data_IF_351686212789
#
_entry.id   IF_351686212789
#
_cell.length_a   1.000
_cell.length_b   1.000
_cell.length_c   1.000
_cell.angle_alpha   90.00
_cell.angle_beta   90.00
_cell.angle_gamma   90.00
#
_symmetry.space_group_name_H-M   'P 1'
#
loop_
_entity.id
_entity.type
_entity.pdbx_description
1 polymer ?
#
# COMPACT_ATOMS: atom_id res chain seq x y z
N UNK A 1 -4.37 -19.91 37.14
CA UNK A 1 -5.13 -18.43 36.84
C UNK A 1 -3.90 -17.11 36.70
N UNK A 2 -3.46 -17.26 37.20
CA UNK A 2 -2.41 -16.15 37.66
C UNK A 2 -0.88 -16.07 37.13
N UNK A 3 -0.64 -17.54 36.53
CA UNK A 3 0.07 -18.24 35.33
C UNK A 3 0.24 -17.51 33.89
N UNK A 4 -1.11 -17.64 33.45
CA UNK A 4 -1.56 -17.71 32.19
C UNK A 4 -1.55 -16.22 31.60
N UNK A 5 -2.03 -15.61 32.89
CA UNK A 5 -1.85 -14.05 32.71
C UNK A 5 -0.62 -13.01 32.41
N UNK A 6 0.22 -14.08 33.17
CA UNK A 6 1.80 -13.42 33.23
C UNK A 6 2.17 -13.79 31.57
N UNK A 7 2.49 -14.76 31.30
CA UNK A 7 2.66 -15.03 29.68
C UNK A 7 2.02 -14.62 28.45
N UNK A 8 0.86 -14.00 28.57
CA UNK A 8 -0.18 -13.79 27.66
C UNK A 8 -0.15 -11.91 28.18
N UNK A 9 0.77 -11.54 28.81
CA UNK A 9 1.04 -10.52 29.04
C UNK A 9 2.67 -10.05 27.72
N UNK A 10 3.59 -11.36 28.47
CA UNK A 10 4.76 -10.98 27.94
C UNK A 10 5.27 -10.97 26.71
N UNK A 11 4.29 -12.11 26.12
CA UNK A 11 4.38 -12.21 24.41
C UNK A 11 3.78 -11.19 23.71
N UNK A 12 2.61 -10.38 24.36
CA UNK A 12 2.11 -9.66 23.99
C UNK A 12 3.50 -8.55 23.98
N UNK A 13 3.96 -8.28 25.03
CA UNK A 13 5.06 -7.47 25.18
C UNK A 13 6.60 -7.45 24.15
N UNK A 14 6.84 -8.22 23.95
CA UNK A 14 7.60 -9.26 22.59
C UNK A 14 7.35 -8.88 21.60
N UNK A 15 6.10 -9.41 21.14
CA UNK A 15 5.68 -8.96 20.05
C UNK A 15 5.65 -7.46 19.57
N UNK A 16 5.50 -6.73 20.71
CA UNK A 16 5.30 -4.88 20.72
C UNK A 16 6.80 -4.72 20.43
N UNK A 17 7.99 -5.07 20.93
CA UNK A 17 9.26 -4.20 20.88
C UNK A 17 9.76 -5.13 19.44
N UNK A 18 9.19 -5.64 18.74
CA UNK A 18 9.94 -5.88 17.23
C UNK A 18 9.88 -5.40 16.01
N UNK A 19 8.10 -4.36 16.35
CA UNK A 19 8.09 -2.95 15.89
C UNK A 19 8.46 -1.61 16.08
N UNK A 20 8.96 -1.83 17.59
CA UNK A 20 10.02 -0.55 17.50
C UNK A 20 10.86 -0.09 17.67
N UNK A 21 12.18 -1.19 17.27
CA UNK A 21 13.20 -0.42 16.67
C UNK A 21 13.09 -0.36 14.81
N UNK A 22 11.67 0.02 13.95
CA UNK A 22 11.88 -0.42 12.90
C UNK A 22 11.86 1.10 12.05
N UNK A 23 10.57 2.06 13.08
CA UNK A 23 11.15 3.49 12.26
C UNK A 23 12.12 4.21 12.26
N UNK A 24 12.74 5.20 10.77
CA UNK A 24 14.01 5.82 10.66
C UNK A 24 13.73 7.40 10.51
N UNK A 25 14.42 7.99 11.15
CA UNK A 25 14.36 9.31 10.73
C UNK A 25 13.98 9.61 8.82
N UNK A 26 12.97 10.28 8.66
CA UNK A 26 13.26 10.74 7.28
C UNK A 26 14.60 11.74 6.55
N UNK A 27 14.94 12.60 7.30
CA UNK A 27 16.33 13.38 6.99
C UNK A 27 17.74 12.76 7.19
N UNK A 28 17.80 12.04 8.00
CA UNK A 28 19.11 11.22 8.10
C UNK A 28 19.18 9.83 8.08
N UNK A 29 18.10 9.26 8.45
CA UNK A 29 17.92 7.63 8.65
C UNK A 29 18.51 7.19 9.57
N UNK A 30 18.69 7.78 10.66
CA UNK A 30 18.95 7.74 12.00
C UNK A 30 17.80 7.07 12.43
N UNK A 31 17.82 5.66 13.55
CA UNK A 31 16.79 5.16 14.39
C UNK A 31 15.95 6.02 15.21
N UNK A 32 14.66 6.58 15.29
CA UNK A 32 14.06 6.90 16.12
C UNK A 32 13.69 5.77 17.26
N UNK A 33 14.22 5.65 17.88
CA UNK A 33 14.00 4.82 19.11
C UNK A 33 12.24 5.38 19.61
N UNK A 34 11.78 3.67 20.11
CA UNK A 34 10.08 4.10 20.28
C UNK A 34 9.31 4.63 19.74
N UNK A 35 8.91 4.10 18.54
CA UNK A 35 7.46 3.70 17.98
C UNK A 35 6.52 3.73 19.66
N UNK A 36 5.66 4.64 19.64
CA UNK A 36 4.51 4.47 20.63
C UNK A 36 3.63 3.44 20.60
N UNK A 37 3.61 2.39 21.09
CA UNK A 37 2.38 1.72 20.67
C UNK A 37 1.30 1.96 19.98
N UNK A 38 0.88 1.51 18.83
CA UNK A 38 -0.13 2.14 17.68
C UNK A 38 -1.35 2.21 18.81
N UNK A 39 -1.85 3.54 19.79
CA UNK A 39 -2.75 3.87 19.88
C UNK A 39 -3.92 4.36 18.91
N UNK A 40 -5.27 4.79 19.43
CA UNK A 40 -6.10 5.27 18.79
C UNK A 40 -6.14 6.49 18.81
N UNK A 41 -5.44 7.80 19.26
CA UNK A 41 -5.40 8.97 19.83
C UNK A 41 -4.38 8.68 20.25
N UNK A 42 -3.55 9.65 19.85
CA UNK A 42 -2.38 9.82 20.30
C UNK A 42 -1.65 11.30 19.37
N UNK A 43 -0.88 12.49 20.18
CA UNK A 43 -0.09 13.12 19.34
C UNK A 43 1.11 13.02 20.01
N UNK A 44 2.72 13.55 19.51
CA UNK A 44 3.44 13.58 20.09
C UNK A 44 4.53 14.14 19.10
N UNK A 45 5.62 14.49 19.47
CA UNK A 45 6.73 15.07 18.98
C UNK A 45 8.31 13.91 19.21
N UNK A 46 8.55 13.16 18.19
CA UNK A 46 10.30 13.38 18.61
C UNK A 46 11.69 13.63 18.29
N UNK A 47 12.58 14.17 18.63
CA UNK A 47 13.39 14.33 18.37
C UNK A 47 14.56 13.77 17.58
N UNK A 48 15.13 13.56 16.37
CA UNK A 48 15.63 12.84 15.63
C UNK A 48 17.33 13.16 16.57
N UNK A 49 17.78 11.83 16.96
CA UNK A 49 19.13 12.26 18.32
C UNK A 49 20.08 12.06 17.07
N UNK A 50 20.58 11.92 15.31
CA UNK A 50 21.42 12.11 14.91
C UNK A 50 21.37 13.55 14.03
N UNK A 51 20.06 14.35 13.45
CA UNK A 51 20.31 15.69 12.97
C UNK A 51 19.30 16.97 13.72
N UNK A 52 18.72 16.15 14.70
CA UNK A 52 17.63 17.03 15.43
C UNK A 52 16.03 17.59 14.74
N UNK A 53 15.92 16.71 13.93
CA UNK A 53 14.59 16.80 13.05
C UNK A 53 13.77 16.02 14.03
N UNK A 54 12.56 16.63 13.23
CA UNK A 54 11.31 16.37 14.34
C UNK A 54 10.59 15.60 13.75
N UNK A 55 10.15 14.21 14.06
CA UNK A 55 8.87 13.60 13.41
C UNK A 55 7.72 13.76 14.23
N UNK A 56 6.88 13.91 13.97
CA UNK A 56 5.67 13.95 14.60
C UNK A 56 4.82 12.56 14.44
N UNK A 57 4.21 12.60 15.98
CA UNK A 57 2.76 11.60 15.92
C UNK A 57 1.24 12.22 15.85
N UNK A 58 0.44 12.15 14.70
CA UNK A 58 -0.57 13.06 15.61
C UNK A 58 -1.75 11.79 14.82
N UNK A 59 -3.09 11.76 15.77
CA UNK A 59 -3.85 11.14 15.76
C UNK A 59 -3.66 9.26 15.29
N UNK A 60 -2.22 8.71 15.59
CA UNK A 60 -2.16 7.33 16.00
C UNK A 60 -1.13 7.26 14.08
N UNK A 61 -1.18 8.37 13.73
CA UNK A 61 -0.08 8.60 12.59
C UNK A 61 1.30 9.18 12.58
N UNK A 62 2.39 8.21 12.37
CA UNK A 62 3.72 8.72 11.99
C UNK A 62 3.62 9.63 10.63
N UNK A 63 4.11 11.00 10.99
CA UNK A 63 4.23 11.81 9.85
C UNK A 63 5.73 12.26 9.60
N UNK A 64 5.95 11.49 8.49
CA UNK A 64 7.66 10.89 8.02
C UNK A 64 7.87 11.57 6.65
N UNK A 65 7.03 12.88 6.33
CA UNK A 65 7.42 13.41 5.41
C UNK A 65 8.62 14.42 5.64
N UNK A 66 9.49 14.71 4.58
CA UNK A 66 10.47 15.84 4.65
C UNK A 66 9.68 17.16 4.30
N UNK A 67 10.49 18.48 5.17
CA UNK A 67 9.36 19.51 4.47
C UNK A 67 9.37 19.74 2.88
N UNK A 68 10.58 19.28 2.20
CA UNK A 68 10.70 19.23 0.68
C UNK A 68 9.50 18.23 0.16
N UNK A 69 9.33 17.03 0.59
CA UNK A 69 8.57 16.09 0.38
C UNK A 69 6.86 17.02 0.63
N UNK A 70 7.08 17.50 1.74
CA UNK A 70 5.37 17.44 2.38
C UNK A 70 5.20 18.99 1.30
N UNK A 71 5.74 20.01 0.64
CA UNK A 71 5.68 20.98 -0.24
C UNK A 71 5.26 20.22 -1.69
N UNK A 72 6.26 18.95 -2.00
CA UNK A 72 6.42 18.55 -3.01
C UNK A 72 5.29 17.43 -3.49
N UNK A 73 4.59 16.99 -2.54
CA UNK A 73 2.98 16.25 -2.46
C UNK A 73 1.88 17.28 -2.09
N UNK A 74 1.83 18.43 -1.58
CA UNK A 74 0.51 19.30 -1.01
C UNK A 74 -0.25 19.35 -2.44
N UNK A 75 -0.25 19.68 -3.71
CA UNK A 75 -0.86 19.74 -4.31
C UNK A 75 -1.16 18.42 -5.01
N UNK A 76 -0.94 17.28 -4.52
CA UNK A 76 -1.01 16.05 -4.97
C UNK A 76 -2.05 15.43 -4.19
N UNK A 77 -1.92 15.52 -3.07
CA UNK A 77 -2.92 15.28 -1.71
C UNK A 77 -3.63 16.32 -2.03
N UNK A 78 -3.84 17.30 -1.59
CA UNK A 78 -4.97 18.18 -2.49
C UNK A 78 -5.92 17.38 -3.76
N UNK A 79 -5.53 17.50 -4.99
CA UNK A 79 -6.08 17.04 -5.45
C UNK A 79 -7.12 15.42 -5.38
N UNK A 80 -5.85 14.84 -5.13
CA UNK A 80 -6.58 13.44 -4.84
C UNK A 80 -7.70 13.25 -3.98
N UNK A 81 -7.57 13.48 -3.34
CA UNK A 81 -8.44 13.90 -1.98
C UNK A 81 -10.03 14.03 -2.15
N UNK A 82 -9.82 15.81 -3.04
CA UNK A 82 -10.98 16.32 -3.88
C UNK A 82 -11.97 15.07 -4.91
N UNK A 83 -11.09 14.71 -5.63
CA UNK A 83 -11.54 13.78 -6.60
C UNK A 83 -11.64 12.14 -5.75
N UNK A 84 -11.09 12.25 -4.61
CA UNK A 84 -12.07 10.75 -4.20
C UNK A 84 -12.88 11.44 -3.10
N UNK A 85 -13.03 12.65 -2.91
CA UNK A 85 -14.48 12.56 -2.38
C UNK A 85 -15.75 12.63 -3.29
N UNK A 86 -15.50 13.59 -4.21
CA UNK A 86 -16.09 13.67 -5.48
C UNK A 86 -16.79 12.32 -6.03
N UNK A 87 -15.63 10.99 -5.70
CA UNK A 87 -16.57 9.69 -6.49
C UNK A 87 -17.04 8.79 -5.49
N UNK A 88 -17.27 9.79 -3.70
CA UNK A 88 -17.97 9.33 -2.86
C UNK A 88 -16.90 7.78 -2.05
N UNK A 89 -15.71 8.25 -2.37
CA UNK A 89 -15.02 7.74 -1.64
C UNK A 89 -15.55 7.61 -0.42
N UNK A 90 -15.09 6.74 0.82
CA UNK A 90 -15.09 6.51 1.91
C UNK A 90 -16.35 6.80 2.87
N UNK A 91 -16.58 6.56 4.15
CA UNK A 91 -17.85 6.92 4.59
C UNK A 91 -17.54 6.82 5.88
N UNK A 92 -18.65 7.74 7.08
CA UNK A 92 -18.20 7.71 8.73
C UNK A 92 -18.68 6.50 8.77
N UNK A 93 -19.46 5.58 7.99
CA UNK A 93 -20.01 4.22 8.80
C UNK A 93 -18.94 3.12 8.73
N UNK A 94 -18.62 2.47 9.99
CA UNK A 94 -17.33 1.92 9.94
C UNK A 94 -17.85 -0.10 8.94
N UNK A 95 -18.91 0.32 9.17
CA UNK A 95 -19.66 -1.03 8.29
C UNK A 95 -19.41 -1.08 6.94
N UNK A 96 -19.07 -0.13 6.38
CA UNK A 96 -18.19 0.17 4.58
C UNK A 96 -16.91 -0.06 4.88
N UNK A 97 -15.88 0.50 6.00
CA UNK A 97 -14.62 -0.11 5.75
C UNK A 97 -14.54 -1.74 6.46
N UNK A 98 -15.60 -2.20 7.20
CA UNK A 98 -14.89 -3.52 7.21
C UNK A 98 -15.59 -4.44 6.86
N UNK A 99 -16.37 -4.08 5.81
CA UNK A 99 -16.87 -5.74 4.65
C UNK A 99 -15.75 -5.26 3.62
N UNK A 100 -14.50 -4.18 3.36
CA UNK A 100 -13.81 -3.94 2.20
C UNK A 100 -12.80 -5.54 2.24
N UNK A 101 -12.38 -6.16 1.25
CA UNK A 101 -12.71 -5.88 -0.41
C UNK A 101 -14.19 -6.36 -0.72
N UNK A 102 -14.65 -7.56 0.54
CA UNK A 102 -15.33 -8.78 -0.14
C UNK A 102 -16.89 -7.40 -0.53
N UNK A 103 -17.36 -6.69 0.15
CA UNK A 103 -18.23 -5.98 -0.75
C UNK A 103 -18.36 -4.36 -0.17
N UNK A 104 -18.90 -3.98 -1.29
CA UNK A 104 -18.87 -2.36 -0.94
C UNK A 104 -20.32 -2.00 -0.85
N UNK A 105 -21.05 -1.52 0.35
CA UNK A 105 -21.98 -1.53 0.80
C UNK A 105 -22.10 0.44 0.11
N UNK A 106 -21.38 1.42 -0.69
CA UNK A 106 -21.93 1.78 -1.07
C UNK A 106 -22.56 1.87 -2.64
N UNK A 107 -22.11 0.80 -3.03
CA UNK A 107 -22.54 0.69 -4.31
C UNK A 107 -21.83 1.14 -5.43
N UNK A 108 -20.97 1.95 -5.50
CA UNK A 108 -20.45 3.25 -6.12
C UNK A 108 -18.76 2.54 -6.83
N UNK A 109 -18.39 1.62 -6.13
CA UNK A 109 -17.51 0.90 -6.90
C UNK A 109 -17.05 -0.60 -6.77
N UNK A 110 -18.53 -1.27 -6.54
CA UNK A 110 -18.77 -2.69 -6.50
C UNK A 110 -17.58 -3.57 -7.36
N UNK A 111 -17.48 -2.85 -8.85
CA UNK A 111 -16.99 -3.87 -9.93
C UNK A 111 -15.33 -3.68 -9.33
N UNK A 112 -14.98 -2.46 -8.74
CA UNK A 112 -13.53 -2.40 -8.48
C UNK A 112 -13.16 -3.10 -7.24
N UNK A 113 -13.79 -2.96 -5.82
CA UNK A 113 -13.59 -4.20 -5.12
C UNK A 113 -13.83 -5.37 -5.52
N UNK A 114 -14.76 -6.01 -6.35
CA UNK A 114 -14.98 -7.64 -6.35
C UNK A 114 -13.53 -7.98 -7.05
N UNK A 115 -12.71 -6.61 -8.20
CA UNK A 115 -11.52 -7.13 -8.62
C UNK A 115 -10.38 -7.45 -7.53
N UNK A 116 -10.45 -6.41 -6.70
CA UNK A 116 -9.47 -6.33 -5.48
C UNK A 116 -9.60 -7.72 -4.35
N UNK A 117 -11.25 -8.25 -4.01
CA UNK A 117 -11.30 -9.31 -3.24
C UNK A 117 -10.45 -10.77 -3.96
N UNK A 118 -10.39 -10.62 -5.08
CA UNK A 118 -10.14 -12.06 -6.08
C UNK A 118 -8.82 -11.61 -5.72
N UNK A 119 -7.92 -10.46 -6.42
CA UNK A 119 -6.49 -10.40 -6.21
C UNK A 119 -6.03 -10.54 -4.78
N UNK A 120 -6.89 -10.42 -3.79
CA UNK A 120 -6.65 -10.95 -2.66
C UNK A 120 -6.42 -12.39 -1.97
N UNK A 121 -7.63 -12.86 -2.18
CA UNK A 121 -7.84 -14.26 -2.18
C UNK A 121 -6.59 -14.95 -3.34
N UNK A 122 -6.30 -14.60 -4.13
CA UNK A 122 -5.32 -15.17 -4.93
C UNK A 122 -3.91 -14.91 -4.19
N UNK A 123 -3.54 -13.97 -3.73
CA UNK A 123 -2.43 -13.35 -3.21
C UNK A 123 -2.40 -14.36 -1.77
N UNK A 124 -3.61 -14.57 -0.95
CA UNK A 124 -3.56 -14.97 0.38
C UNK A 124 -2.96 -16.87 -0.12
N UNK A 125 -3.76 -17.27 -0.99
CA UNK A 125 -3.58 -18.52 -1.14
C UNK A 125 -2.31 -18.75 -1.60
N UNK A 126 -1.39 -17.95 -2.83
CA UNK A 126 -0.03 -18.32 -3.35
C UNK A 126 0.89 -17.69 -3.63
N UNK A 127 0.85 -16.45 -1.94
CA UNK A 127 2.04 -15.35 -1.48
C UNK A 127 1.78 -15.91 -0.12
N UNK A 128 0.68 -15.29 0.56
CA UNK A 128 0.92 -15.27 1.97
C UNK A 128 1.07 -16.82 2.91
N UNK A 129 0.01 -17.43 2.78
CA UNK A 129 0.02 -19.07 2.95
C UNK A 129 1.52 -19.76 2.81
N UNK A 130 2.25 -19.74 1.60
CA UNK A 130 3.58 -20.16 1.26
C UNK A 130 4.54 -19.77 1.87
N UNK A 131 4.82 -18.07 2.38
CA UNK A 131 5.52 -17.44 2.93
C UNK A 131 5.49 -17.69 3.89
N UNK A 132 4.34 -17.45 4.93
CA UNK A 132 4.37 -17.63 6.29
C UNK A 132 4.62 -19.08 6.59
N UNK A 133 4.06 -20.42 6.06
CA UNK A 133 4.93 -20.86 6.47
C UNK A 133 6.25 -21.52 6.02
N UNK A 134 7.16 -21.07 5.28
CA UNK A 134 8.37 -20.95 5.16
C UNK A 134 9.36 -19.85 6.28
N UNK A 135 8.39 -19.14 6.86
CA UNK A 135 9.19 -18.57 8.29
C UNK A 135 8.48 -18.73 9.48
N UNK A 136 7.33 -19.84 9.53
CA UNK A 136 6.92 -20.46 10.76
C UNK A 136 7.08 -19.81 11.81
N UNK A 137 6.23 -18.38 11.70
CA UNK A 137 5.68 -17.27 12.18
C UNK A 137 4.87 -16.22 11.49
N UNK A 138 4.38 -15.46 11.89
CA UNK A 138 3.81 -14.18 12.09
C UNK A 138 4.37 -13.56 10.68
N UNK A 139 3.78 -13.14 9.42
CA UNK A 139 5.15 -11.78 8.61
C UNK A 139 4.71 -11.09 9.03
N UNK A 140 5.80 -9.96 9.44
CA UNK A 140 5.82 -8.56 9.34
C UNK A 140 5.67 -7.85 7.95
N UNK A 141 4.89 -7.23 7.69
CA UNK A 141 4.20 -6.99 6.15
C UNK A 141 4.12 -5.41 6.16
N UNK A 142 4.75 -4.80 5.05
CA UNK A 142 4.43 -3.47 4.62
C UNK A 142 3.86 -3.23 3.61
N UNK A 143 2.42 -2.75 3.80
CA UNK A 143 1.65 -2.11 2.86
C UNK A 143 1.60 -1.13 2.04
N UNK A 144 2.43 -0.52 1.41
CA UNK A 144 2.50 0.59 0.81
C UNK A 144 1.47 1.28 -0.16
N UNK A 145 1.20 2.84 0.20
CA UNK A 145 -0.19 2.86 -0.72
C UNK A 145 -1.41 2.35 -0.03
N UNK A 146 -1.44 2.18 0.92
CA UNK A 146 -2.56 1.42 2.17
C UNK A 146 -3.33 1.80 2.05
N UNK A 147 -3.66 3.67 1.59
CA UNK A 147 -5.49 3.87 1.43
C UNK A 147 -6.00 3.95 2.98
N UNK A 148 -7.71 3.38 2.84
CA UNK A 148 -7.76 3.51 4.19
C UNK A 148 -7.41 2.19 4.98
N UNK A 149 -6.50 1.74 4.72
CA UNK A 149 -5.77 0.57 5.51
C UNK A 149 -6.77 -0.65 5.19
N UNK A 150 -7.80 -1.21 4.30
CA UNK A 150 -8.41 -2.24 4.46
C UNK A 150 -7.53 -3.59 4.40
N UNK A 151 -6.62 -3.68 3.77
CA UNK A 151 -5.46 -4.74 2.79
C UNK A 151 -4.65 -4.44 4.57
N UNK A 152 -4.60 -3.91 5.47
CA UNK A 152 -3.58 -4.13 6.29
C UNK A 152 -4.62 -4.79 7.42
N UNK A 153 -5.84 -4.38 7.66
CA UNK A 153 -6.74 -5.28 8.26
C UNK A 153 -6.79 -6.62 7.96
N UNK A 154 -7.42 -6.83 6.76
CA UNK A 154 -7.54 -8.15 6.28
C UNK A 154 -5.83 -8.94 6.60
N UNK A 155 -4.65 -8.59 6.18
CA UNK A 155 -3.56 -8.76 7.02
C UNK A 155 -3.26 -9.24 8.16
N UNK A 156 -4.29 -8.73 9.48
CA UNK A 156 -4.04 -8.80 11.06
C UNK A 156 -4.57 -9.70 11.18
N UNK A 157 -6.29 -9.63 10.16
CA UNK A 157 -6.97 -10.89 11.05
C UNK A 157 -6.27 -12.04 10.21
N UNK A 158 -5.67 -12.32 9.54
CA UNK A 158 -4.99 -13.62 9.45
C UNK A 158 -3.87 -13.80 10.43
N UNK A 159 -3.56 -12.81 11.09
CA UNK A 159 -2.74 -13.01 12.39
C UNK A 159 -1.24 -12.76 11.81
N UNK A 160 -0.93 -11.73 10.63
CA UNK A 160 0.59 -10.73 10.53
C UNK A 160 0.09 -9.71 10.96
N UNK A 161 1.70 -9.19 10.87
CA UNK A 161 1.70 -7.92 11.63
C UNK A 161 2.24 -6.97 10.44
N UNK A 162 1.07 -6.37 10.01
CA UNK A 162 1.27 -5.47 8.87
C UNK A 162 1.30 -3.95 9.64
N UNK A 163 2.37 -3.31 8.75
CA UNK A 163 2.17 -1.36 8.76
C UNK A 163 1.59 -1.11 7.49
N UNK A 164 1.16 -0.04 8.00
CA UNK A 164 0.57 1.06 6.82
C UNK A 164 0.79 1.75 6.41
N UNK A 165 1.44 1.87 5.53
CA UNK A 165 1.94 3.16 4.52
C UNK A 165 0.94 4.71 3.74
N UNK A 166 1.41 4.87 3.56
CA UNK A 166 0.16 5.83 2.64
C UNK A 166 0.83 7.63 2.73
N UNK A 167 0.55 8.18 1.43
CA UNK A 167 0.92 9.83 1.56
C UNK A 167 -0.61 10.61 2.21
N UNK A 168 -2.02 10.04 2.60
CA UNK A 168 -3.08 10.37 2.83
C UNK A 168 -3.29 9.93 4.53
N UNK A 169 -3.70 10.67 4.65
CA UNK A 169 -3.88 11.03 6.79
C UNK A 169 -5.16 10.97 7.04
N UNK A 170 -6.25 11.46 5.91
CA UNK A 170 -7.25 12.06 6.38
C UNK A 170 -8.10 10.57 6.58
N UNK A 171 -9.26 10.83 7.06
CA UNK A 171 -10.26 9.80 7.90
C UNK A 171 -11.24 9.29 6.98
N UNK A 172 -11.56 9.14 5.59
CA UNK A 172 -12.05 9.37 4.95
C UNK A 172 -11.57 8.11 4.16
N UNK A 173 -10.62 8.49 3.32
CA UNK A 173 -9.60 7.15 2.14
C UNK A 173 -8.43 7.11 2.65
N UNK A 174 -8.13 7.88 3.59
CA UNK A 174 -6.14 8.01 4.01
C UNK A 174 -6.20 7.06 5.09
N UNK A 175 -5.18 7.26 5.86
CA UNK A 175 -4.55 6.60 7.13
C UNK A 175 -5.51 6.51 7.98
N UNK A 176 -6.24 7.23 8.16
CA UNK A 176 -6.98 7.56 9.53
C UNK A 176 -8.39 7.35 9.41
N UNK A 177 -8.46 6.57 8.31
CA UNK A 177 -10.03 5.89 8.41
C UNK A 177 -9.43 4.25 8.69
N UNK A 178 -8.42 3.99 9.21
CA UNK A 178 -8.48 2.93 9.70
C UNK A 178 -8.68 2.33 10.98
N UNK A 179 -9.07 3.83 11.34
CA UNK A 179 -9.75 4.12 12.63
C UNK A 179 -10.92 3.35 12.99
N UNK A 180 -11.53 3.22 11.99
CA UNK A 180 -12.99 2.06 12.00
C UNK A 180 -12.48 0.48 12.30
N UNK A 181 -11.26 0.33 12.03
CA UNK A 181 -10.97 -1.10 12.14
C UNK A 181 -10.74 -1.62 13.87
N UNK A 182 -10.44 -0.61 14.92
CA UNK A 182 -9.72 -0.25 15.97
C UNK A 182 -10.64 -1.34 17.32
N UNK A 183 -12.01 -1.53 16.85
CA UNK A 183 -13.00 -2.36 17.66
C UNK A 183 -12.75 -3.55 17.05
N UNK A 184 -12.49 -4.36 16.32
CA UNK A 184 -12.26 -5.41 15.68
C UNK A 184 -10.92 -6.08 15.77
N UNK A 185 -9.72 -5.20 16.08
CA UNK A 185 -8.76 -5.82 16.02
C UNK A 185 -7.51 -4.56 17.12
N UNK A 186 -7.39 -5.70 18.18
CA UNK A 186 -6.02 -4.60 18.74
C UNK A 186 -5.32 -5.33 19.13
N UNK A 187 -3.85 -5.16 19.61
CA UNK A 187 -3.61 -3.42 19.16
C UNK A 187 -4.03 -3.33 17.10
N UNK A 188 -4.32 -1.62 17.18
CA UNK A 188 -4.46 -1.46 15.72
C UNK A 188 -3.55 -1.17 14.96
N UNK A 189 -3.12 -1.88 13.58
CA UNK A 189 -1.59 -2.08 13.21
C UNK A 189 -1.13 -0.40 13.52
N UNK A 190 0.55 -0.03 13.21
CA UNK A 190 1.23 0.88 12.90
C UNK A 190 0.76 1.99 11.59
N UNK A 191 0.62 3.09 11.40
CA UNK A 191 0.03 4.09 10.35
C UNK A 191 1.41 4.81 10.12
N UNK A 192 1.92 5.19 8.88
CA UNK A 192 2.79 5.82 8.95
C UNK A 192 2.87 6.90 7.68
N UNK A 193 3.15 8.42 7.62
CA UNK A 193 2.98 8.85 6.42
C UNK A 193 3.87 8.85 5.86
N UNK A 194 4.22 8.28 4.18
CA UNK A 194 5.86 8.20 3.80
C UNK A 194 5.44 8.41 2.62
N UNK A 195 6.38 8.68 1.67
CA UNK A 195 6.66 8.31 -0.35
C UNK A 195 7.13 7.26 -0.44
N UNK A 196 6.24 6.67 -1.51
CA UNK A 196 6.45 5.24 -1.80
C UNK A 196 7.79 5.02 -1.91
N UNK A 197 8.91 5.94 -2.44
CA UNK A 197 10.25 6.00 -2.68
C UNK A 197 11.59 6.38 -1.72
N UNK A 198 11.15 6.17 -0.10
CA UNK A 198 11.63 6.74 0.65
C UNK A 198 11.03 6.70 1.79
N UNK A 199 10.96 5.05 2.36
CA UNK A 199 10.42 4.24 3.10
C UNK A 199 11.24 4.43 4.76
N UNK A 200 10.37 5.29 5.68
CA UNK A 200 11.37 5.39 7.09
C UNK A 200 11.50 4.21 8.09
N UNK A 201 11.85 2.78 7.11
CA UNK A 201 12.41 1.97 8.07
C UNK A 201 13.69 1.10 7.33
N UNK A 202 14.09 0.43 8.79
CA UNK A 202 15.63 -0.11 8.56
C UNK A 202 15.45 -1.11 7.24
N UNK A 203 16.47 -1.68 7.04
CA UNK A 203 16.73 -2.43 5.65
C UNK A 203 16.21 -4.12 6.64
N UNK A 204 15.97 -4.82 5.80
CA UNK A 204 15.39 -5.98 5.91
C UNK A 204 14.53 -6.13 7.05
N UNK A 205 13.59 -5.22 7.33
CA UNK A 205 12.83 -5.14 8.31
C UNK A 205 11.56 -6.23 7.96
N UNK A 206 10.86 -6.41 6.57
CA UNK A 206 9.89 -6.96 6.51
C UNK A 206 10.04 -8.06 5.77
N UNK A 207 8.98 -9.37 5.77
CA UNK A 207 9.05 -10.44 5.11
C UNK A 207 8.57 -10.56 3.73
N UNK A 208 7.72 -9.58 3.75
CA UNK A 208 6.62 -9.09 2.49
C UNK A 208 6.71 -7.45 3.00
N UNK A 209 6.64 -7.12 0.88
CA UNK A 209 6.74 -5.41 0.82
C UNK A 209 5.02 -5.48 -0.21
N UNK A 210 4.00 -5.25 0.13
CA UNK A 210 3.56 -4.86 -0.99
C UNK A 210 2.65 -3.66 -1.23
N UNK A 211 2.59 -3.90 -2.78
CA UNK A 211 2.21 -2.19 -3.08
C UNK A 211 0.70 -2.98 -4.50
N UNK A 212 0.02 -2.80 -3.26
CA UNK A 212 -1.52 -2.93 -3.65
C UNK A 212 -2.53 -1.77 -4.52
N UNK A 213 -2.60 -1.38 -5.62
CA UNK A 213 -2.93 -0.18 -6.32
C UNK A 213 -2.39 0.84 -6.34
N UNK A 214 -1.04 1.08 -6.26
CA UNK A 214 -0.32 1.91 -5.43
C UNK A 214 0.88 2.25 -6.17
N UNK A 215 1.45 0.93 -6.68
CA UNK A 215 2.32 1.26 -7.43
C UNK A 215 3.02 2.04 -8.73
N UNK A 216 1.28 2.42 -9.50
CA UNK A 216 1.43 3.36 -10.39
C UNK A 216 1.05 4.46 -9.95
N UNK A 217 1.55 4.85 -8.86
CA UNK A 217 1.29 6.29 -8.48
C UNK A 217 2.80 7.22 -8.21
N UNK A 218 3.99 6.15 -8.26
CA UNK A 218 5.27 6.25 -8.42
C UNK A 218 5.78 7.31 -9.34
N UNK A 219 6.90 8.28 -8.91
CA UNK A 219 7.27 9.17 -10.28
C UNK A 219 8.63 8.26 -11.02
N UNK A 220 9.28 7.36 -9.82
CA UNK A 220 10.20 6.21 -10.46
C UNK A 220 10.06 4.89 -10.01
N UNK A 221 10.14 3.74 -10.74
CA UNK A 221 9.68 2.86 -10.69
C UNK A 221 10.81 2.16 -9.65
N UNK A 222 11.99 2.14 -10.33
CA UNK A 222 13.33 2.14 -9.86
C UNK A 222 13.52 2.24 -8.44
N UNK A 223 12.77 3.65 -7.92
CA UNK A 223 13.30 4.07 -6.96
C UNK A 223 12.44 3.71 -6.03
N UNK A 224 11.25 3.63 -5.91
CA UNK A 224 10.20 2.86 -5.20
C UNK A 224 10.30 1.60 -4.80
N UNK A 225 11.06 0.34 -5.74
CA UNK A 225 10.99 -0.59 -6.08
C UNK A 225 12.65 -1.06 -5.13
N UNK A 226 13.83 -0.25 -5.18
CA UNK A 226 14.99 -0.51 -5.03
C UNK A 226 14.59 -0.21 -3.17
N UNK A 227 13.78 0.61 -2.62
CA UNK A 227 13.35 1.14 -1.33
C UNK A 227 12.45 -0.13 -0.56
N UNK A 228 11.20 -1.12 -1.64
CA UNK A 228 11.06 -2.22 -1.28
C UNK A 228 11.51 -3.35 -0.61
N UNK A 229 13.16 -3.29 -1.92
CA UNK A 229 13.87 -4.45 -2.14
C UNK A 229 14.75 -4.07 -1.10
N UNK A 230 15.02 -3.30 -0.70
CA UNK A 230 16.07 -2.48 0.55
C UNK A 230 15.23 -2.76 2.44
N UNK A 231 14.00 -3.15 2.22
CA UNK A 231 13.58 -2.69 3.50
C UNK A 231 12.81 -4.78 3.69
N UNK A 232 12.74 -5.16 2.76
CA UNK A 232 12.73 -6.77 2.49
C UNK A 232 13.64 -7.77 2.92
N UNK A 233 13.69 -8.88 3.72
CA UNK A 233 14.90 -9.38 4.46
C UNK A 233 14.78 -10.50 3.11
N UNK A 234 16.21 -11.18 3.13
CA UNK A 234 16.45 -12.07 2.84
C UNK A 234 15.23 -13.34 3.26
N UNK A 235 15.48 -13.72 1.76
CA UNK A 235 14.02 -15.37 1.94
C UNK A 235 12.64 -14.14 1.63
N UNK A 236 12.58 -13.16 1.61
CA UNK A 236 11.30 -12.50 2.18
C UNK A 236 10.69 -11.76 0.40
N UNK A 237 9.90 -11.31 0.25
CA UNK A 237 9.44 -11.09 -1.10
C UNK A 237 9.01 -9.40 -1.58
N UNK A 238 9.18 -9.05 -2.46
CA UNK A 238 8.05 -7.84 -2.94
C UNK A 238 6.99 -7.94 -3.80
N UNK A 239 5.76 -7.45 -3.53
CA UNK A 239 4.46 -7.64 -4.64
C UNK A 239 4.08 -6.66 -5.19
N UNK A 240 3.91 -6.74 -6.23
CA UNK A 240 3.20 -4.99 -7.14
C UNK A 240 1.72 -6.13 -7.32
N UNK A 241 0.27 -5.78 -7.56
CA UNK A 241 -0.80 -6.14 -7.34
C UNK A 241 -1.75 -5.20 -7.68
N UNK A 242 -2.99 -5.21 -8.62
CA UNK A 242 -4.20 -4.23 -9.05
C UNK A 242 -2.77 -2.68 -9.71
N UNK A 243 -2.38 -3.05 -10.15
CA UNK A 243 -1.09 -1.83 -10.91
C UNK A 243 -1.88 -2.29 -13.09
N UNK A 244 -2.55 -1.32 -12.85
CA UNK A 244 -2.29 -1.19 -14.55
C UNK A 244 -1.66 -1.95 -15.36
N UNK A 245 -1.78 -2.70 -16.33
CA UNK A 245 -1.08 -3.32 -16.93
C UNK A 245 -1.28 -3.21 -18.22
N UNK A 246 -0.41 -3.22 -19.72
CA UNK A 246 -0.63 -2.75 -20.78
C UNK A 246 0.46 -3.65 -21.54
N UNK A 247 0.18 -4.51 -22.94
CA UNK A 247 0.97 -5.35 -23.65
C UNK A 247 1.89 -4.29 -24.22
N UNK A 248 0.99 -3.03 -24.68
CA UNK A 248 2.08 -2.08 -25.53
C UNK A 248 1.96 -0.67 -24.76
N UNK A 249 2.82 -0.13 -24.81
CA UNK A 249 3.33 1.82 -24.43
C UNK A 249 1.91 2.30 -24.98
N UNK A 250 1.42 2.17 -26.44
CA UNK A 250 0.48 2.94 -26.74
C UNK A 250 -0.40 2.95 -25.89
N UNK A 251 -1.40 2.04 -25.59
CA UNK A 251 -2.20 1.42 -24.92
C UNK A 251 -2.23 2.09 -23.34
N UNK A 252 -1.42 2.42 -22.69
CA UNK A 252 -0.78 2.97 -21.76
C UNK A 252 -0.93 4.62 -21.83
N UNK A 253 -0.22 5.13 -22.56
CA UNK A 253 -0.46 6.24 -22.84
C UNK A 253 -1.40 6.96 -23.89
N UNK A 254 -2.55 6.29 -24.55
CA UNK A 254 -3.61 7.19 -25.41
C UNK A 254 -4.42 6.78 -23.07
N UNK A 255 -4.96 5.61 -22.63
CA UNK A 255 -5.34 5.68 -20.93
C UNK A 255 -5.21 7.12 -20.22
N UNK A 256 -3.58 7.50 -20.38
CA UNK A 256 -2.99 8.57 -19.09
C UNK A 256 -3.91 9.69 -20.03
N UNK A 257 -4.06 10.03 -21.01
CA UNK A 257 -4.20 10.80 -22.01
C UNK A 257 -5.66 11.10 -21.66
N UNK A 258 -6.50 9.84 -22.02
CA UNK A 258 -7.95 10.17 -21.57
C UNK A 258 -8.43 10.52 -20.37
N UNK A 259 -7.61 9.77 -18.98
CA UNK A 259 -8.05 10.02 -18.01
C UNK A 259 -7.90 11.58 -17.77
N UNK A 260 -6.43 12.40 -18.19
CA UNK A 260 -6.68 13.54 -18.32
C UNK A 260 -7.29 14.49 -18.63
N UNK A 261 -7.78 14.49 -20.01
CA UNK A 261 -8.95 15.12 -20.22
C UNK A 261 -10.41 14.64 -19.66
N UNK A 262 -10.61 13.75 -19.52
CA UNK A 262 -11.76 13.48 -18.39
C UNK A 262 -12.04 14.14 -17.19
N UNK A 263 -10.64 13.94 -16.12
CA UNK A 263 -10.45 14.74 -15.22
C UNK A 263 -10.34 16.74 -16.17
N UNK A 264 -10.14 17.02 -16.80
CA UNK A 264 -10.35 18.03 -16.78
C UNK A 264 -11.66 18.84 -17.23
N UNK A 265 -12.39 17.53 -18.05
CA UNK A 265 -13.50 17.88 -18.40
C UNK A 265 -14.62 17.66 -16.81
N UNK A 266 -14.48 17.09 -15.99
CA UNK A 266 -15.01 16.68 -14.99
C UNK A 266 -15.04 17.71 -13.81
N UNK A 267 -13.52 17.65 -13.28
CA UNK A 267 -13.19 18.37 -12.43
C UNK A 267 -11.91 19.61 -12.04
N UNK A 268 -11.86 20.15 -13.39
CA UNK A 268 -11.42 21.25 -13.57
C UNK A 268 -9.87 21.45 -14.19
N UNK A 269 -9.58 20.01 -13.67
CA UNK A 269 -7.86 19.72 -13.71
C UNK A 269 -7.33 18.45 -13.85
N UNK A 270 -6.24 18.51 -14.83
CA UNK A 270 -6.17 16.60 -15.27
C UNK A 270 -5.66 15.64 -13.85
N UNK A 271 -5.11 15.84 -13.31
CA UNK A 271 -4.33 15.50 -11.73
C UNK A 271 -3.18 15.11 -12.18
N UNK A 272 -1.91 15.54 -12.81
CA UNK A 272 -0.62 15.47 -13.23
C UNK A 272 -0.08 16.43 -12.38
N UNK A 273 -0.41 16.71 -11.09
CA UNK A 273 0.60 17.73 -10.32
C UNK A 273 1.53 16.94 -9.83
N UNK A 274 2.32 15.10 -10.25
CA UNK A 274 2.92 14.74 -9.89
C UNK A 274 3.46 13.70 -11.37
N UNK A 275 4.80 13.47 -11.72
CA UNK A 275 5.23 12.44 -12.73
C UNK A 275 4.58 11.17 -12.52
N UNK A 276 3.43 10.70 -11.91
CA UNK A 276 3.20 9.66 -12.15
C UNK A 276 3.30 8.49 -13.27
N UNK A 277 3.57 7.56 -13.01
CA UNK A 277 3.97 6.62 -14.45
C UNK A 277 2.63 5.53 -14.54
N UNK A 278 1.54 5.78 -14.22
CA UNK A 278 0.06 5.52 -13.94
C UNK A 278 -0.02 4.05 -14.73
N UNK A 279 0.76 3.21 -15.19
CA UNK A 279 0.93 1.41 -15.91
C UNK A 279 2.30 1.31 -15.89
N UNK A 280 2.19 -0.44 -15.85
CA UNK A 280 2.78 -1.21 -15.99
C UNK A 280 3.14 -1.71 -17.99
N UNK A 281 4.21 -2.20 -18.44
CA UNK A 281 4.37 -2.62 -19.68
C UNK A 281 5.31 -4.03 -19.35
N UNK A 282 5.38 -4.78 -20.38
CA UNK A 282 6.56 -5.98 -20.44
C UNK A 282 8.08 -5.20 -20.05
N UNK A 283 8.06 -4.50 -21.30
CA UNK A 283 9.21 -2.90 -21.18
C UNK A 283 9.94 -2.74 -19.68
N UNK A 284 8.33 -2.26 -18.93
CA UNK A 284 8.94 -1.01 -17.65
C UNK A 284 9.01 -2.23 -16.78
N UNK A 285 8.38 -3.98 -16.68
CA UNK A 285 8.75 -5.00 -15.93
C UNK A 285 10.46 -5.29 -16.11
N UNK A 286 10.85 -5.57 -17.46
CA UNK A 286 12.01 -5.87 -17.65
C UNK A 286 13.35 -5.18 -17.60
N UNK A 287 12.96 -3.55 -17.52
CA UNK A 287 14.15 -3.07 -16.93
C UNK A 287 14.49 -3.09 -15.54
N UNK A 288 12.91 -3.55 -14.89
CA UNK A 288 13.38 -3.67 -12.91
C UNK A 288 13.63 -4.91 -12.86
N UNK A 289 13.54 -5.85 -13.91
CA UNK A 289 14.14 -7.22 -13.85
C UNK A 289 15.45 -7.32 -14.09
N UNK A 290 16.15 -6.76 -14.73
CA UNK A 290 17.61 -6.61 -15.41
C UNK A 290 18.27 -5.62 -14.48
N UNK A 291 17.85 -4.13 -13.96
CA UNK A 291 18.40 -3.69 -12.98
C UNK A 291 18.80 -4.60 -11.92
N UNK A 292 17.76 -5.04 -11.21
CA UNK A 292 18.19 -5.53 -10.14
C UNK A 292 18.38 -7.39 -9.85
N UNK A 293 18.38 -7.96 -11.26
CA UNK A 293 18.75 -8.98 -11.24
C UNK A 293 18.04 -10.03 -10.36
N UNK A 294 16.84 -10.12 -10.81
CA UNK A 294 15.39 -10.54 -10.25
C UNK A 294 14.94 -10.94 -11.31
N UNK A 295 13.87 -12.01 -11.01
CA UNK A 295 13.01 -12.41 -11.63
C UNK A 295 11.27 -11.92 -11.32
N UNK A 296 10.44 -11.22 -12.18
CA UNK A 296 9.40 -10.63 -11.53
C UNK A 296 8.15 -11.37 -12.01
N UNK A 297 8.03 -13.08 -11.05
CA UNK A 297 7.16 -13.70 -11.27
C UNK A 297 5.57 -13.11 -11.51
N UNK A 298 4.60 -13.53 -12.70
CA UNK A 298 3.40 -13.23 -12.75
C UNK A 298 2.75 -13.65 -12.67
N UNK A 299 1.30 -13.77 -11.44
CA UNK A 299 0.47 -14.86 -10.96
C UNK A 299 -0.84 -13.67 -11.59
N UNK A 300 -2.01 -14.57 -12.73
CA UNK A 300 -3.25 -14.13 -13.13
C UNK A 300 -4.12 -14.43 -12.47
N UNK A 301 -4.66 -13.95 -11.40
CA UNK A 301 -5.87 -13.72 -10.75
C UNK A 301 -7.41 -13.67 -12.03
N UNK A 302 -7.69 -15.01 -11.34
CA UNK A 302 -9.04 -15.14 -12.36
C UNK A 302 -10.39 -13.77 -12.05
N UNK A 303 -10.53 -13.20 -12.71
CA UNK A 303 -11.42 -12.35 -12.31
C UNK A 303 -13.10 -12.28 -13.21
N UNK A 304 -12.91 -13.49 -13.56
CA UNK A 304 -14.63 -14.01 -14.17
C UNK A 304 -14.39 -13.42 -15.87
N UNK A 305 -15.33 -14.53 -16.60
CA UNK A 305 -15.61 -14.74 -18.02
C UNK A 305 -15.78 -13.25 -18.45
N UNK A 306 -16.49 -12.35 -17.95
CA UNK A 306 -17.16 -11.19 -18.63
C UNK A 306 -15.96 -10.40 -18.35
N UNK A 307 -14.92 -10.04 -17.61
CA UNK A 307 -13.66 -9.53 -17.18
C UNK A 307 -12.53 -10.14 -18.52
N UNK A 308 -13.09 -11.17 -18.70
CA UNK A 308 -12.05 -12.34 -20.00
C UNK A 308 -11.90 -11.95 -21.14
N UNK A 309 -13.43 -11.18 -21.60
CA UNK A 309 -13.82 -11.08 -22.80
C UNK A 309 -13.91 -9.41 -23.46
N UNK A 310 -13.60 -8.75 -22.19
CA UNK A 310 -13.23 -7.23 -22.28
C UNK A 310 -12.27 -6.89 -23.55
N UNK A 311 -11.10 -7.51 -23.54
CA UNK A 311 -9.88 -7.34 -24.73
C UNK A 311 -10.38 -7.47 -26.14
N UNK A 312 -11.65 -8.77 -26.04
CA UNK A 312 -12.05 -9.00 -27.46
C UNK A 312 -13.41 -8.09 -27.79
N UNK A 313 -14.02 -7.48 -26.64
CA UNK A 313 -15.21 -6.44 -26.93
C UNK A 313 -14.99 -5.10 -27.35
N UNK A 314 -14.12 -4.57 -27.01
CA UNK A 314 -12.64 -3.41 -26.96
C UNK A 314 -12.58 -3.49 -28.54
N UNK A 315 -11.77 -4.71 -28.94
CA UNK A 315 -11.27 -4.78 -30.25
C UNK A 315 -12.53 -4.51 -31.68
N UNK A 316 -13.49 -5.58 -31.26
CA UNK A 316 -14.76 -5.77 -32.13
C UNK A 316 -15.68 -3.53 -32.11
N UNK A 317 -15.21 -2.74 -30.91
CA UNK A 317 -15.71 -1.42 -30.87
C UNK A 317 -14.75 -0.45 -31.48
N UNK A 318 -13.71 -0.72 -31.88
CA UNK A 318 -12.75 -0.31 -32.32
C UNK A 318 -12.00 0.84 -31.12
N UNK A 319 -12.08 0.15 -29.85
CA UNK A 319 -11.49 0.85 -28.88
C UNK A 319 -10.33 0.49 -28.43
N UNK A 320 -9.58 1.27 -28.02
CA UNK A 320 -7.99 0.32 -27.22
C UNK A 320 -8.45 -0.66 -26.20
N UNK A 321 -7.21 -1.70 -25.93
CA UNK A 321 -7.00 -2.55 -25.51
C UNK A 321 -7.31 -2.27 -23.83
N UNK A 322 -8.35 -2.91 -22.67
CA UNK A 322 -8.49 -2.49 -21.97
C UNK A 322 -7.39 -2.94 -21.17
N UNK A 323 -6.87 -2.84 -19.84
CA UNK A 323 -5.74 -2.53 -18.80
C UNK A 323 -6.04 -4.37 -18.16
N UNK A 324 -5.23 -4.57 -17.95
CA UNK A 324 -5.20 -6.05 -17.34
C UNK A 324 -4.70 -5.93 -15.78
N UNK A 325 -5.09 -6.59 -15.09
CA UNK A 325 -4.47 -6.66 -13.42
C UNK A 325 -3.86 -8.01 -13.23
N UNK A 326 -2.50 -7.72 -12.49
CA UNK A 326 -1.95 -8.79 -12.67
C UNK A 326 -1.23 -8.49 -11.00
N UNK A 327 -0.76 -9.92 -10.19
CA UNK A 327 -0.02 -10.27 -9.51
C UNK A 327 1.61 -10.31 -9.88
N UNK A 328 2.23 -9.73 -9.47
CA UNK A 328 3.91 -9.73 -10.04
C UNK A 328 4.75 -10.04 -8.55
N UNK A 329 5.32 -10.44 -8.06
CA UNK A 329 6.41 -11.12 -7.07
C UNK A 329 7.43 -11.37 -7.19
N UNK A 330 8.43 -10.47 -6.76
CA UNK A 330 10.08 -10.42 -6.73
C UNK A 330 10.19 -11.53 -5.24
N UNK A 331 11.69 -12.56 -5.67
CA UNK A 331 11.92 -12.71 -4.65
C UNK A 331 13.06 -12.24 -4.48
N UNK A 332 12.71 -11.90 -2.97
CA UNK A 332 14.72 -11.49 -2.29
C UNK A 332 15.69 -13.02 -1.69
N UNK A 333 16.77 -12.84 -3.09
CA UNK A 333 17.34 -13.96 -2.71
C UNK A 333 18.26 -13.71 -1.07
N UNK A 334 18.39 -15.08 -0.59
CA UNK A 334 19.03 -15.58 1.01
C UNK A 334 20.32 -15.32 0.87
#
# INVERSE_FOLDING_TARGET
MITAQKEATREGEESQAEHKAMLLCCQCGSSLSDMPPATRTGSGKRVCPGCTAITQYQNGIWLSLSPEQTDHFRRFITEYEFIRAAEGRGSTDSEYYLNLPYKDISGRSSDQWAIRARTFRTMERDILAPLAKSFERPLRILDVGAGNGWLSYRLALLGHLPIAVDLLTNDQDGLGAALHFSSHIQPLFPRVQAALDRLPFSSSAFDLVIFNASFHYSEDYRRAFAEALRCTCPGGAVVIADTPWYAKEESGRAMVEEKHKWFTATYGFPSDSIACLEYLTPDRLQRLEDEFNLELKSIKPFYGFRWSLRPFLAKLKGRRRPSEFRIYKARVNA
#
